data_IF_530007713261
#
_entry.id   IF_530007713261
#
_cell.length_a   1.000
_cell.length_b   1.000
_cell.length_c   1.000
_cell.angle_alpha   90.00
_cell.angle_beta   90.00
_cell.angle_gamma   90.00
#
_symmetry.space_group_name_H-M   'P 1'
#
loop_
_entity.id
_entity.type
_entity.pdbx_description
1 polymer ?
#
# COMPACT_ATOMS: atom_id res chain seq x y z
N UNK A 1 33.26 -23.32 5.47
CA UNK A 1 31.60 -22.81 6.99
C UNK A 1 30.71 -22.97 6.55
N UNK A 2 29.92 -23.70 7.13
CA UNK A 2 27.86 -23.84 7.21
C UNK A 2 27.69 -22.46 7.72
N UNK A 3 27.36 -22.08 6.49
CA UNK A 3 26.00 -20.99 7.40
C UNK A 3 24.78 -21.42 7.80
N UNK A 4 24.66 -21.07 9.09
CA UNK A 4 23.64 -21.63 10.03
C UNK A 4 22.40 -20.82 9.81
N UNK A 5 21.53 -21.00 8.71
CA UNK A 5 20.50 -19.95 8.57
C UNK A 5 19.39 -20.15 9.87
N UNK A 6 20.02 -19.17 10.75
CA UNK A 6 18.29 -19.17 11.81
C UNK A 6 17.34 -18.00 11.44
N UNK A 7 16.33 -18.78 11.39
CA UNK A 7 14.72 -18.40 10.47
C UNK A 7 14.84 -17.55 11.67
N UNK A 8 15.05 -15.90 11.27
CA UNK A 8 14.13 -14.81 11.64
C UNK A 8 12.75 -14.88 11.60
N UNK A 9 12.16 -14.89 12.55
CA UNK A 9 10.66 -14.37 12.56
C UNK A 9 10.49 -13.03 12.62
N UNK A 10 9.90 -13.24 11.11
CA UNK A 10 9.81 -12.05 10.61
C UNK A 10 9.33 -11.12 12.31
N UNK A 11 9.90 -9.77 12.70
CA UNK A 11 9.43 -8.76 13.37
C UNK A 11 7.53 -8.71 13.35
N UNK A 12 7.12 -8.90 14.17
CA UNK A 12 5.70 -8.87 14.05
C UNK A 12 4.84 -7.44 13.49
N UNK A 13 4.61 -6.96 12.53
CA UNK A 13 4.53 -5.81 11.50
C UNK A 13 3.28 -5.17 12.72
N UNK A 14 3.78 -3.95 13.08
CA UNK A 14 2.97 -3.50 13.75
C UNK A 14 1.44 -3.17 13.00
N UNK A 15 0.94 -3.44 11.91
CA UNK A 15 -0.09 -4.16 11.56
C UNK A 15 -1.15 -4.97 12.27
N UNK A 16 -0.23 -6.57 12.41
CA UNK A 16 -1.18 -7.25 12.96
C UNK A 16 -1.56 -7.03 14.28
N UNK A 17 -0.64 -6.44 15.15
CA UNK A 17 -1.03 -5.91 16.14
C UNK A 17 -2.20 -5.02 16.39
N UNK A 18 -2.29 -4.35 15.56
CA UNK A 18 -3.70 -2.92 15.34
C UNK A 18 -5.23 -3.86 15.12
N UNK A 19 -4.79 -4.98 14.19
CA UNK A 19 -5.89 -6.10 13.55
C UNK A 19 -6.46 -6.44 14.78
N UNK A 20 -5.62 -7.34 15.62
CA UNK A 20 -5.58 -8.41 16.82
C UNK A 20 -6.57 -7.11 17.47
N UNK A 21 -5.50 -6.36 17.88
CA UNK A 21 -6.67 -5.08 19.25
C UNK A 21 -7.93 -4.54 18.67
N UNK A 22 -8.16 -4.67 17.40
CA UNK A 22 -9.49 -4.12 16.82
C UNK A 22 -10.61 -5.15 17.04
N UNK A 23 -9.91 -6.67 16.85
CA UNK A 23 -10.95 -7.75 16.58
C UNK A 23 -11.27 -7.94 18.20
N UNK A 24 -10.33 -7.96 19.15
CA UNK A 24 -10.44 -7.76 20.48
C UNK A 24 -11.92 -6.90 20.95
N UNK A 25 -11.19 -5.37 20.35
CA UNK A 25 -12.22 -4.58 20.78
C UNK A 25 -13.89 -4.67 20.31
N UNK A 26 -13.63 -5.20 19.24
CA UNK A 26 -14.98 -5.23 18.40
C UNK A 26 -15.84 -6.82 19.55
N UNK A 27 -15.25 -7.88 19.87
CA UNK A 27 -15.71 -8.87 20.70
C UNK A 27 -16.41 -8.48 21.91
N UNK A 28 -15.29 -7.12 22.49
CA UNK A 28 -15.58 -7.06 23.68
C UNK A 28 -16.90 -5.74 23.64
N UNK A 29 -17.28 -5.23 22.86
CA UNK A 29 -18.24 -4.57 23.16
C UNK A 29 -19.95 -4.91 22.00
N UNK A 30 -19.47 -6.34 21.24
CA UNK A 30 -20.63 -7.30 20.87
C UNK A 30 -21.99 -8.39 21.86
N UNK A 31 -21.79 -7.78 23.28
CA UNK A 31 -22.27 -8.42 24.22
C UNK A 31 -23.43 -7.74 24.46
N UNK A 32 -24.41 -8.21 24.40
CA UNK A 32 -25.73 -7.71 24.68
C UNK A 32 -26.34 -7.33 26.28
N UNK A 33 -25.25 -7.43 27.04
CA UNK A 33 -25.49 -6.71 28.29
C UNK A 33 -24.51 -5.74 28.43
N UNK A 34 -24.11 -4.85 27.86
CA UNK A 34 -23.29 -3.72 27.95
C UNK A 34 -23.66 -3.11 29.01
N UNK A 35 -22.54 -2.34 29.99
CA UNK A 35 -22.68 -1.26 30.49
C UNK A 35 -22.45 0.03 29.89
N UNK A 36 -22.42 0.45 30.69
CA UNK A 36 -21.74 2.80 30.52
C UNK A 36 -20.76 2.44 30.24
N UNK A 37 -20.41 1.66 31.60
CA UNK A 37 -18.25 1.31 31.87
C UNK A 37 -17.87 0.82 30.45
N UNK A 38 -18.48 -0.09 30.66
CA UNK A 38 -17.79 -1.19 29.32
C UNK A 38 -17.74 -0.17 27.63
N UNK A 39 -18.88 0.87 27.71
CA UNK A 39 -19.09 1.02 26.54
C UNK A 39 -17.70 2.63 26.48
N UNK A 40 -17.12 3.39 27.67
CA UNK A 40 -16.39 4.57 28.09
C UNK A 40 -15.11 3.67 27.83
N UNK A 41 -14.97 2.40 28.36
CA UNK A 41 -13.47 1.89 28.00
C UNK A 41 -13.41 1.12 26.64
N UNK A 42 -14.17 0.81 26.06
CA UNK A 42 -14.84 0.35 24.64
C UNK A 42 -13.93 1.87 24.36
N UNK A 43 -14.36 3.43 23.87
CA UNK A 43 -14.26 4.52 23.95
C UNK A 43 -12.35 5.03 23.51
N UNK A 44 -12.55 4.74 24.88
CA UNK A 44 -11.07 4.68 25.15
C UNK A 44 -9.89 3.92 24.89
N UNK A 45 -10.44 2.64 24.43
CA UNK A 45 -9.61 1.78 24.26
C UNK A 45 -8.98 1.86 22.44
N UNK A 46 -10.61 2.43 22.00
CA UNK A 46 -10.81 2.45 20.67
C UNK A 46 -9.71 3.66 20.02
N UNK A 47 -9.81 5.31 21.17
CA UNK A 47 -8.58 5.89 20.54
C UNK A 47 -7.24 5.86 20.73
N UNK A 48 -7.05 4.68 21.23
CA UNK A 48 -5.58 4.46 22.05
C UNK A 48 -5.03 3.63 20.49
N UNK A 49 -5.97 2.69 19.97
CA UNK A 49 -5.76 2.25 18.57
C UNK A 49 -5.36 3.28 17.56
N UNK A 50 -6.39 3.98 17.51
CA UNK A 50 -6.34 5.07 16.09
C UNK A 50 -4.61 5.98 16.70
N UNK A 51 -4.47 6.32 17.77
CA UNK A 51 -3.37 7.01 18.54
C UNK A 51 -1.94 6.22 17.87
N UNK A 52 -1.95 5.01 18.14
CA UNK A 52 -1.43 4.20 17.72
C UNK A 52 -0.60 4.30 16.00
N UNK A 53 -1.98 3.76 15.29
CA UNK A 53 -1.93 3.96 13.75
C UNK A 53 -1.65 5.12 13.58
N UNK A 54 -1.48 6.29 14.35
CA UNK A 54 -1.31 7.57 13.39
C UNK A 54 0.17 8.08 13.69
N UNK A 55 0.70 7.26 14.83
CA UNK A 55 1.79 6.87 15.07
C UNK A 55 2.77 6.65 14.11
N UNK A 56 2.25 4.95 13.38
CA UNK A 56 2.63 3.99 12.47
C UNK A 56 2.61 5.01 11.29
N UNK A 57 1.59 5.74 10.82
CA UNK A 57 1.43 6.17 9.62
C UNK A 57 2.50 7.51 9.74
N UNK A 58 2.83 8.29 10.86
CA UNK A 58 3.69 8.68 10.96
C UNK A 58 5.06 8.68 11.25
N UNK A 59 5.57 7.68 11.40
CA UNK A 59 6.93 6.55 11.32
C UNK A 59 7.62 7.35 10.13
N UNK A 60 8.78 7.71 10.24
CA UNK A 60 9.94 7.49 8.99
C UNK A 60 9.69 6.62 7.80
N UNK A 61 10.22 5.36 8.29
CA UNK A 61 10.11 4.57 7.18
C UNK A 61 8.98 4.13 6.42
N UNK A 62 7.65 4.69 6.89
CA UNK A 62 6.13 4.56 6.16
C UNK A 62 6.11 5.88 5.12
N UNK A 63 6.85 6.97 5.39
CA UNK A 63 6.61 8.34 4.56
C UNK A 63 8.10 8.43 3.38
N UNK A 64 9.06 7.11 4.00
CA UNK A 64 10.16 6.93 2.70
C UNK A 64 9.76 5.84 1.72
N UNK A 65 9.38 4.76 2.26
CA UNK A 65 8.93 3.68 1.60
C UNK A 65 7.71 4.39 0.45
N UNK A 66 6.66 5.30 0.93
CA UNK A 66 5.98 5.37 0.02
C UNK A 66 5.88 6.20 -0.81
N UNK A 67 7.15 7.47 -0.42
CA UNK A 67 7.74 8.45 -1.57
C UNK A 67 8.86 7.74 -2.46
N UNK A 68 9.31 7.02 -2.42
CA UNK A 68 10.23 5.72 -3.24
C UNK A 68 9.73 5.21 -4.12
N UNK A 69 8.33 4.21 -3.44
CA UNK A 69 7.94 3.80 -4.15
C UNK A 69 6.85 4.84 -5.07
N UNK A 70 6.36 5.56 -5.02
CA UNK A 70 5.91 6.64 -5.89
C UNK A 70 6.47 7.03 -6.57
N UNK A 71 8.10 7.51 -6.41
CA UNK A 71 9.49 8.11 -7.59
C UNK A 71 8.95 6.75 -8.50
N UNK A 72 9.38 5.51 -8.15
CA UNK A 72 9.73 4.49 -8.65
C UNK A 72 8.74 4.26 -10.26
N UNK A 73 7.32 4.51 -9.81
CA UNK A 73 6.09 4.09 -10.27
C UNK A 73 6.11 5.13 -10.98
N UNK A 74 6.11 6.71 -10.41
CA UNK A 74 6.44 7.82 -11.69
C UNK A 74 6.90 7.67 -12.86
N UNK A 75 8.23 7.41 -12.57
CA UNK A 75 9.40 6.97 -13.57
C UNK A 75 8.95 5.69 -14.61
N UNK A 76 8.69 4.93 -14.04
CA UNK A 76 8.41 3.52 -14.79
C UNK A 76 6.96 3.99 -15.58
N UNK A 77 5.94 4.55 -15.46
CA UNK A 77 5.13 5.07 -16.07
C UNK A 77 5.26 6.40 -17.12
N UNK A 78 6.07 7.04 -16.65
CA UNK A 78 6.86 7.95 -17.93
C UNK A 78 7.22 7.72 -18.72
N UNK A 79 8.19 6.59 -18.43
CA UNK A 79 8.81 5.68 -19.89
C UNK A 79 8.04 4.76 -20.77
N UNK A 80 6.72 4.04 -20.00
CA UNK A 80 5.92 3.43 -20.36
C UNK A 80 5.38 4.51 -21.48
N UNK A 81 4.94 5.73 -21.35
CA UNK A 81 4.48 6.56 -22.48
C UNK A 81 5.85 6.62 -23.44
N UNK A 82 6.78 7.69 -22.55
CA UNK A 82 7.43 7.35 -24.22
C UNK A 82 7.62 6.40 -25.35
N UNK A 83 7.82 5.09 -24.52
CA UNK A 83 7.41 4.27 -25.52
C UNK A 83 6.04 3.75 -26.14
N UNK A 84 5.20 4.23 -25.55
CA UNK A 84 4.01 4.21 -26.59
C UNK A 84 3.45 5.21 -27.45
N UNK A 85 4.78 6.61 -26.96
CA UNK A 85 4.23 7.39 -28.13
C UNK A 85 5.79 7.27 -29.54
N UNK A 86 6.87 6.61 -28.99
CA UNK A 86 7.72 5.96 -30.57
C UNK A 86 6.52 5.04 -30.87
N UNK A 87 5.76 4.10 -30.14
CA UNK A 87 4.64 3.05 -31.17
C UNK A 87 3.89 3.76 -31.47
N UNK A 88 2.91 4.89 -31.64
CA UNK A 88 2.80 5.35 -31.82
C UNK A 88 2.85 6.07 -33.55
N UNK A 89 4.13 6.81 -33.16
CA UNK A 89 5.38 7.40 -34.50
C UNK A 89 5.43 6.39 -35.31
N UNK A 90 5.94 5.47 -35.41
CA UNK A 90 6.27 4.35 -36.00
C UNK A 90 4.85 3.70 -36.66
N UNK A 91 3.67 3.57 -36.15
CA UNK A 91 2.57 3.47 -36.51
C UNK A 91 2.03 4.18 -37.72
N UNK A 92 1.88 5.33 -37.37
CA UNK A 92 1.78 6.68 -38.20
C UNK A 92 2.75 6.59 -40.07
N UNK A 93 3.91 6.16 -39.57
CA UNK A 93 5.52 6.46 -40.29
C UNK A 93 4.65 5.23 -41.33
N UNK A 94 3.98 3.86 -41.03
CA UNK A 94 4.08 2.65 -41.47
C UNK A 94 2.68 3.23 -42.51
N UNK A 95 1.39 3.62 -41.79
CA UNK A 95 0.43 4.22 -42.14
C UNK A 95 0.33 4.98 -43.76
N UNK A 96 1.33 6.30 -43.27
CA UNK A 96 1.61 7.17 -44.52
C UNK A 96 2.13 6.39 -45.83
N UNK A 97 3.65 5.31 -45.51
CA UNK A 97 4.14 4.63 -46.24
C UNK A 97 2.89 3.76 -47.02
N UNK A 98 1.74 2.86 -46.20
CA UNK A 98 0.91 2.00 -46.68
C UNK A 98 0.04 2.75 -47.87
N UNK A 99 -0.30 4.25 -47.61
CA UNK A 99 -1.27 5.06 -48.56
C UNK A 99 -0.24 5.35 -49.39
N UNK A 100 0.45 6.11 -49.47
CA UNK A 100 1.68 5.63 -50.72
C UNK A 100 1.84 4.75 -51.58
N UNK A 101 1.61 3.56 -51.40
CA UNK A 101 1.91 2.57 -51.94
C UNK A 101 0.57 2.21 -52.78
N UNK A 102 -0.63 2.12 -51.91
CA UNK A 102 -1.64 2.14 -52.49
C UNK A 102 -2.37 3.44 -53.93
N UNK A 103 -1.53 4.70 -53.40
CA UNK A 103 -1.81 5.31 -54.59
C UNK A 103 -1.22 5.36 -55.77
N UNK A 104 -0.13 4.44 -56.12
CA UNK A 104 0.51 4.29 -57.08
C UNK A 104 0.15 2.67 -57.89
#
# INVERSE_FOLDING_TARGET
MACHLRSVSLPSRPHTKVEEELHSLEASISSPSMTIETISDGLRRLGDIYSTIEEIMCLPSNQICSSQQRKMLEGETECSLELLDLCNAMYEDFTELKAIIQDL
#
